data_IF_804576432458
#
_entry.id   IF_804576432458
#
_cell.length_a   1.000
_cell.length_b   1.000
_cell.length_c   1.000
_cell.angle_alpha   90.00
_cell.angle_beta   90.00
_cell.angle_gamma   90.00
#
_symmetry.space_group_name_H-M   'P 1'
#
loop_
_entity.id
_entity.type
_entity.pdbx_description
1 polymer ?
#
# COMPACT_ATOMS: atom_id res chain seq x y z
N UNK A 1 6.57 -21.33 -20.98
CA UNK A 1 6.76 -19.86 -20.92
C UNK A 1 5.82 -20.49 -19.24
N UNK A 2 5.94 -19.93 -17.95
CA UNK A 2 5.52 -20.16 -16.91
C UNK A 2 3.75 -19.04 -16.65
N UNK A 3 3.23 -19.08 -16.18
CA UNK A 3 1.96 -18.09 -15.92
C UNK A 3 2.70 -16.89 -15.35
N UNK A 4 2.12 -16.13 -15.50
CA UNK A 4 2.61 -14.98 -14.61
C UNK A 4 0.94 -14.41 -13.33
N UNK A 5 1.82 -14.60 -12.63
CA UNK A 5 0.56 -14.37 -11.26
C UNK A 5 0.59 -13.29 -10.76
N UNK A 6 0.16 -12.15 -10.47
CA UNK A 6 -0.10 -10.74 -9.48
C UNK A 6 -1.02 -10.62 -8.32
N UNK A 7 -0.65 -10.59 -7.32
CA UNK A 7 -1.64 -9.94 -6.62
C UNK A 7 -1.27 -8.85 -5.64
N UNK A 8 -1.82 -8.06 -5.20
CA UNK A 8 -1.99 -6.47 -4.92
C UNK A 8 -2.86 -6.42 -3.59
N UNK A 9 -2.64 -5.51 -2.54
CA UNK A 9 -3.66 -5.25 -1.44
C UNK A 9 -3.18 -4.08 -1.25
N UNK A 10 -4.25 -2.85 -0.81
CA UNK A 10 -3.90 -1.59 -0.15
C UNK A 10 -4.38 -1.51 1.35
N UNK A 11 -3.76 -1.44 1.83
CA UNK A 11 -3.84 -0.54 3.85
C UNK A 11 -3.39 0.49 3.96
N UNK A 12 -4.30 1.07 4.53
CA UNK A 12 -4.20 2.33 5.47
C UNK A 12 -2.67 1.75 6.43
N UNK A 13 -1.83 2.73 6.82
CA UNK A 13 -1.00 2.62 8.11
C UNK A 13 -1.19 3.31 8.87
N UNK A 14 -1.65 2.28 10.06
CA UNK A 14 -1.62 3.48 11.72
C UNK A 14 -1.41 4.53 11.77
N UNK A 15 0.14 4.63 11.24
CA UNK A 15 1.61 5.27 11.79
C UNK A 15 1.39 6.80 11.04
N UNK A 16 1.56 7.49 12.14
CA UNK A 16 1.89 8.73 11.54
C UNK A 16 3.09 8.94 10.91
N UNK A 17 2.41 9.98 9.35
CA UNK A 17 2.82 10.11 8.26
C UNK A 17 4.65 11.07 8.70
N UNK A 18 5.68 11.53 7.65
CA UNK A 18 6.68 12.19 7.84
C UNK A 18 6.49 13.56 8.74
N UNK A 19 7.29 14.15 9.65
CA UNK A 19 7.15 15.26 10.59
C UNK A 19 8.49 16.04 10.37
N UNK A 20 8.26 17.18 10.40
CA UNK A 20 9.62 18.75 10.64
C UNK A 20 10.05 18.68 11.73
N UNK A 21 11.57 17.96 12.00
CA UNK A 21 11.69 18.56 13.22
C UNK A 21 12.72 20.08 13.31
N UNK A 22 12.26 20.64 14.83
CA UNK A 22 13.58 21.85 14.93
C UNK A 22 14.68 21.30 16.05
N UNK A 23 14.50 20.15 16.94
CA UNK A 23 14.81 19.97 18.24
C UNK A 23 15.15 18.38 18.09
N UNK A 24 16.35 17.83 18.90
CA UNK A 24 16.48 16.48 19.44
C UNK A 24 15.22 15.81 20.08
N UNK A 25 14.65 16.69 21.30
CA UNK A 25 13.66 16.25 21.91
C UNK A 25 12.22 16.31 20.80
N UNK A 26 12.10 17.06 19.99
CA UNK A 26 10.86 16.92 19.22
C UNK A 26 11.10 15.04 18.32
N UNK A 27 12.53 15.04 17.84
CA UNK A 27 12.47 13.67 17.22
C UNK A 27 12.11 12.45 17.95
N UNK A 28 12.73 12.38 19.53
CA UNK A 28 12.54 11.30 20.10
C UNK A 28 10.94 11.44 20.58
N UNK A 29 10.45 12.24 20.80
CA UNK A 29 9.08 12.75 21.23
C UNK A 29 8.13 11.96 19.72
N UNK A 30 8.72 12.11 18.45
CA UNK A 30 7.71 11.64 17.50
C UNK A 30 8.03 10.24 17.50
N UNK A 31 9.37 9.59 17.65
CA UNK A 31 10.23 8.42 17.61
C UNK A 31 9.11 7.61 18.61
N UNK A 32 8.97 8.03 20.09
CA UNK A 32 8.47 7.28 20.84
C UNK A 32 6.82 7.44 20.54
N UNK A 33 6.02 8.19 20.21
CA UNK A 33 4.70 8.33 19.77
C UNK A 33 4.35 7.01 18.15
N UNK A 34 5.68 6.93 17.59
CA UNK A 34 5.49 5.86 16.53
C UNK A 34 5.64 4.30 16.96
N UNK A 35 5.99 4.49 18.09
CA UNK A 35 6.86 2.50 18.73
C UNK A 35 8.04 2.70 18.24
N UNK A 36 9.08 3.16 18.32
CA UNK A 36 10.31 2.91 17.91
C UNK A 36 10.53 2.49 19.58
N UNK A 37 11.57 1.11 19.71
CA UNK A 37 11.86 0.82 18.58
C UNK A 37 11.86 -0.59 17.28
N UNK A 38 10.50 -1.18 17.52
CA UNK A 38 9.44 -1.93 16.87
C UNK A 38 9.49 -1.36 15.26
N UNK A 39 9.02 0.21 15.55
CA UNK A 39 8.93 0.68 14.34
C UNK A 39 10.05 1.83 14.52
N UNK A 40 10.72 1.38 13.05
CA UNK A 40 11.92 1.88 13.04
C UNK A 40 11.63 3.76 12.21
N UNK A 41 12.66 4.59 12.49
CA UNK A 41 12.62 5.77 11.84
C UNK A 41 13.80 6.22 11.03
N UNK A 42 13.66 7.47 10.35
CA UNK A 42 14.87 7.77 9.03
C UNK A 42 14.96 9.28 9.37
N UNK A 43 15.60 9.89 9.22
CA UNK A 43 16.32 11.34 9.69
C UNK A 43 16.82 11.42 7.97
N UNK A 44 16.16 12.59 7.67
CA UNK A 44 16.54 13.16 6.18
C UNK A 44 17.21 14.78 6.61
N UNK A 45 17.91 14.95 6.25
CA UNK A 45 18.61 16.28 6.26
C UNK A 45 18.84 16.63 5.22
N UNK A 46 18.34 17.79 4.46
CA UNK A 46 18.17 18.32 2.90
C UNK A 46 18.58 19.81 3.05
N UNK A 47 20.02 20.16 1.78
CA UNK A 47 20.05 21.46 1.79
C UNK A 47 20.67 21.29 0.40
N UNK A 48 20.07 22.67 -0.13
CA UNK A 48 19.92 22.69 -1.77
C UNK A 48 19.34 21.60 -2.89
N UNK A 49 20.72 20.67 -3.26
CA UNK A 49 19.80 19.57 -3.67
C UNK A 49 20.68 18.35 -3.45
N UNK A 50 20.97 18.41 -1.98
CA UNK A 50 21.47 16.91 -1.28
C UNK A 50 21.13 16.72 -0.27
N UNK A 51 20.46 15.20 0.07
CA UNK A 51 19.76 14.67 1.09
C UNK A 51 20.76 13.58 2.06
N UNK A 52 21.35 14.27 3.00
CA UNK A 52 21.49 12.83 4.07
C UNK A 52 20.80 12.31 4.60
N UNK A 53 20.84 10.86 4.48
CA UNK A 53 19.47 10.08 5.33
C UNK A 53 20.79 9.05 5.90
N UNK A 54 20.09 9.11 7.33
CA UNK A 54 20.33 8.29 8.48
C UNK A 54 18.92 7.81 8.38
N UNK A 55 19.82 6.11 8.57
CA UNK A 55 18.36 4.88 8.94
C UNK A 55 18.75 3.99 9.76
N UNK A 56 18.15 2.63 10.21
CA UNK A 56 19.15 1.73 10.77
C UNK A 56 19.15 2.61 12.36
N UNK A 57 18.63 3.35 12.98
CA UNK A 57 18.83 3.66 14.60
C UNK A 57 18.20 2.96 14.88
N UNK A 58 19.17 2.51 16.39
CA UNK A 58 18.62 1.40 16.90
C UNK A 58 18.32 1.68 18.08
N UNK A 59 18.55 2.78 18.90
CA UNK A 59 19.13 3.56 20.44
C UNK A 59 17.99 4.99 20.52
N UNK A 60 17.66 5.29 21.55
CA UNK A 60 17.10 6.77 21.43
C UNK A 60 18.23 7.96 21.55
N UNK A 61 19.31 7.51 22.03
CA UNK A 61 20.72 8.23 22.61
C UNK A 61 21.09 8.24 20.54
N UNK A 62 21.41 7.42 19.73
CA UNK A 62 21.93 7.64 18.83
C UNK A 62 20.56 8.64 17.74
N UNK A 63 19.70 8.28 18.23
CA UNK A 63 18.73 9.12 17.47
C UNK A 63 18.92 10.71 18.01
N UNK A 64 19.00 11.36 19.34
CA UNK A 64 19.15 12.15 19.85
C UNK A 64 20.50 12.77 19.17
N UNK A 65 21.43 12.10 19.30
CA UNK A 65 23.04 12.91 18.40
C UNK A 65 22.24 12.95 17.06
N UNK A 66 21.89 12.12 16.70
CA UNK A 66 21.96 12.53 14.86
C UNK A 66 21.04 13.49 14.32
N UNK A 67 19.97 13.56 15.21
CA UNK A 67 19.39 14.66 15.16
C UNK A 67 19.53 15.75 15.52
N UNK A 68 20.49 16.13 16.45
CA UNK A 68 21.58 17.19 16.38
C UNK A 68 22.22 17.54 15.65
N UNK A 69 23.13 16.67 15.67
CA UNK A 69 23.81 16.73 14.88
C UNK A 69 23.52 17.17 12.79
N UNK A 70 22.49 16.65 12.65
CA UNK A 70 21.73 17.43 11.55
C UNK A 70 21.21 18.48 11.91
N UNK A 71 20.60 19.00 12.70
CA UNK A 71 19.86 20.17 12.97
C UNK A 71 21.33 20.93 13.06
N UNK A 72 22.41 21.16 13.31
CA UNK A 72 23.29 21.78 13.17
C UNK A 72 23.97 22.46 11.64
N UNK A 73 23.08 21.32 11.00
CA UNK A 73 23.61 21.60 9.63
C UNK A 73 22.47 21.96 8.89
N UNK A 74 21.59 22.26 9.28
CA UNK A 74 20.48 21.73 8.29
C UNK A 74 18.86 22.94 9.46
N UNK A 75 18.50 23.81 8.73
CA UNK A 75 17.37 24.23 9.51
C UNK A 75 16.01 23.63 9.93
N UNK A 76 15.91 22.54 9.43
CA UNK A 76 14.96 21.49 9.84
C UNK A 76 15.35 20.46 9.47
N UNK A 77 14.82 19.14 9.47
CA UNK A 77 15.51 17.74 9.69
C UNK A 77 14.12 17.26 9.47
N UNK A 78 13.53 16.31 8.27
CA UNK A 78 12.82 15.56 8.24
C UNK A 78 12.60 14.03 8.93
N UNK A 79 11.94 13.64 9.61
CA UNK A 79 11.80 12.28 10.70
C UNK A 79 10.44 11.53 9.97
N UNK A 80 10.77 10.55 9.48
CA UNK A 80 9.86 9.48 9.28
C UNK A 80 9.62 8.28 9.63
N UNK A 81 8.67 7.37 9.69
CA UNK A 81 8.52 6.19 9.66
C UNK A 81 9.59 5.41 8.78
N UNK A 82 10.01 4.44 9.33
CA UNK A 82 11.07 3.55 8.07
C UNK A 82 9.96 2.53 8.03
N UNK A 83 9.44 2.44 6.91
CA UNK A 83 8.71 1.44 6.25
C UNK A 83 9.52 0.06 5.47
N UNK A 84 10.21 0.14 5.78
CA UNK A 84 11.12 -1.55 5.21
C UNK A 84 10.32 -2.10 6.04
N UNK A 85 10.05 -3.74 5.56
CA UNK A 85 9.60 -4.59 6.54
C UNK A 85 9.76 -5.39 7.57
N UNK A 86 11.13 -5.17 8.14
CA UNK A 86 11.66 -5.91 9.39
C UNK A 86 12.00 -4.40 9.96
N UNK A 87 11.36 -3.26 9.88
CA UNK A 87 11.45 -2.37 10.72
C UNK A 87 10.02 -1.51 11.11
N UNK A 88 8.83 -2.00 10.24
CA UNK A 88 7.74 -1.82 10.36
C UNK A 88 6.60 -2.84 10.85
N UNK A 89 5.95 -2.80 12.29
CA UNK A 89 5.44 -4.29 12.17
C UNK A 89 4.01 -4.26 11.52
N UNK A 90 3.41 -3.04 11.27
CA UNK A 90 2.42 -3.02 10.57
C UNK A 90 2.18 -3.33 8.77
N UNK A 91 3.60 -2.97 8.73
CA UNK A 91 3.78 -2.81 7.17
C UNK A 91 4.29 -4.77 6.79
N UNK A 92 5.11 -5.52 7.91
CA UNK A 92 5.13 -6.53 8.01
C UNK A 92 3.59 -7.62 8.36
N UNK A 93 3.38 -7.46 8.92
CA UNK A 93 1.46 -7.75 8.70
C UNK A 93 1.35 -7.67 7.35
N UNK A 94 0.75 -6.53 7.15
CA UNK A 94 0.25 -6.59 5.95
C UNK A 94 0.61 -7.65 4.68
N UNK A 95 2.15 -7.44 3.84
CA UNK A 95 2.92 -7.88 3.34
C UNK A 95 2.79 -9.49 3.80
N UNK A 96 2.63 -10.57 5.21
CA UNK A 96 2.00 -11.75 5.71
C UNK A 96 0.74 -11.90 4.91
N UNK A 97 -0.12 -11.12 5.50
CA UNK A 97 -1.48 -10.97 4.50
C UNK A 97 -1.59 -11.66 3.05
N UNK A 98 -0.75 -10.68 2.01
CA UNK A 98 -0.81 -10.25 1.00
C UNK A 98 0.18 -11.99 0.76
N UNK A 99 1.26 -12.25 1.34
CA UNK A 99 1.38 -13.52 1.34
C UNK A 99 0.51 -14.96 1.12
N UNK A 100 0.07 -15.03 2.63
CA UNK A 100 -0.84 -15.72 2.38
C UNK A 100 -2.14 -15.78 1.30
N UNK A 101 -2.30 -14.31 1.25
CA UNK A 101 -3.59 -14.29 -0.31
C UNK A 101 -2.83 -14.99 -1.23
N UNK A 102 -1.57 -14.52 -1.63
CA UNK A 102 -1.06 -15.67 -2.82
C UNK A 102 -0.87 -16.67 -2.83
N UNK A 103 0.02 -17.20 -1.27
CA UNK A 103 -0.28 -18.76 -1.31
C UNK A 103 -1.64 -19.45 -1.56
N UNK A 104 -2.55 -19.19 -1.27
CA UNK A 104 -3.66 -19.79 -1.27
C UNK A 104 -4.30 -19.20 -2.89
N UNK A 105 -4.07 -18.47 -4.04
CA UNK A 105 -4.36 -18.63 -5.02
C UNK A 105 -3.20 -19.36 -6.14
N UNK A 106 -2.07 -19.55 -5.08
CA UNK A 106 -1.45 -20.45 -5.87
C UNK A 106 -1.85 -21.87 -6.00
N UNK A 107 -2.10 -22.15 -4.85
CA UNK A 107 -3.08 -23.54 -4.56
C UNK A 107 -4.78 -23.85 -4.90
N UNK A 108 -4.63 -22.70 -5.79
CA UNK A 108 -6.14 -22.80 -6.81
C UNK A 108 -5.91 -23.50 -7.62
N UNK A 109 -6.22 -24.31 -8.45
CA UNK A 109 -6.20 -25.14 -9.72
C UNK A 109 -7.42 -24.29 -10.72
N UNK A 110 -7.06 -23.89 -11.88
CA UNK A 110 -8.09 -23.48 -13.05
C UNK A 110 -9.09 -24.92 -13.10
N UNK A 111 -10.23 -24.36 -13.33
CA UNK A 111 -11.14 -25.29 -13.45
C UNK A 111 -10.69 -26.20 -15.08
N UNK A 112 -11.00 -25.53 -16.17
CA UNK A 112 -10.19 -25.64 -17.39
C UNK A 112 -9.40 -26.50 -17.48
N UNK A 113 -7.92 -26.25 -16.88
CA UNK A 113 -6.69 -26.59 -17.37
C UNK A 113 -5.67 -27.09 -16.19
N UNK A 114 -6.56 -27.47 -14.90
CA UNK A 114 -5.99 -27.69 -13.83
C UNK A 114 -4.33 -27.01 -13.52
N UNK A 115 -4.04 -25.85 -14.26
CA UNK A 115 -3.16 -24.66 -13.69
C UNK A 115 -3.08 -24.22 -12.91
N UNK A 116 -2.31 -23.86 -11.19
CA UNK A 116 -2.52 -23.45 -10.28
C UNK A 116 -2.59 -21.62 -11.14
N UNK A 117 -2.61 -21.25 -9.34
CA UNK A 117 -2.76 -19.38 -9.70
C UNK A 117 -4.71 -18.81 -10.04
N UNK A 118 -5.55 -20.20 -10.18
CA UNK A 118 -6.55 -19.10 -11.14
C UNK A 118 -7.24 -18.37 -9.31
N UNK A 119 -7.78 -16.86 -10.10
CA UNK A 119 -7.95 -16.01 -9.25
C UNK A 119 -8.65 -14.96 -9.83
N UNK A 120 -8.82 -13.56 -9.33
CA UNK A 120 -9.08 -12.60 -9.78
C UNK A 120 -8.16 -11.86 -10.98
N UNK A 121 -8.47 -11.55 -11.78
CA UNK A 121 -7.24 -10.84 -12.88
C UNK A 121 -7.68 -10.13 -13.43
N UNK A 122 -9.13 -9.23 -13.46
CA UNK A 122 -9.43 -8.25 -14.21
C UNK A 122 -10.94 -8.26 -13.97
N UNK A 123 -11.74 -6.85 -13.76
CA UNK A 123 -13.06 -6.49 -13.76
C UNK A 123 -13.74 -6.20 -14.69
N UNK A 124 -15.09 -6.41 -14.74
CA UNK A 124 -15.92 -5.44 -16.01
C UNK A 124 -16.60 -4.36 -15.37
N UNK A 125 -16.76 -3.47 -16.21
CA UNK A 125 -17.71 -2.05 -15.83
C UNK A 125 -18.32 -2.24 -16.93
N UNK A 126 -19.43 -1.48 -16.29
CA UNK A 126 -20.35 -0.84 -17.21
C UNK A 126 -21.78 -0.55 -16.45
N UNK A 127 -22.15 -0.81 -15.10
CA UNK A 127 -23.33 -0.60 -14.40
C UNK A 127 -24.42 0.38 -15.03
N UNK A 128 -24.92 0.56 -15.10
CA UNK A 128 -26.35 1.38 -15.64
C UNK A 128 -26.39 2.32 -14.61
N UNK A 129 -26.48 3.46 -14.56
CA UNK A 129 -26.89 4.64 -13.82
C UNK A 129 -28.05 4.66 -13.79
N UNK A 130 -28.44 4.66 -12.35
CA UNK A 130 -29.27 4.73 -11.73
C UNK A 130 -30.77 5.66 -12.15
N UNK A 131 -30.61 6.74 -12.85
CA UNK A 131 -31.32 7.64 -13.37
C UNK A 131 -30.83 8.06 -14.73
N UNK A 132 -30.24 8.20 -15.61
CA UNK A 132 -29.79 8.28 -16.72
C UNK A 132 -30.02 6.71 -17.80
N UNK A 133 -29.58 5.46 -17.27
CA UNK A 133 -29.15 4.51 -17.77
C UNK A 133 -28.03 4.16 -18.45
N UNK A 134 -26.98 5.38 -18.76
CA UNK A 134 -26.15 4.88 -19.00
C UNK A 134 -24.76 4.40 -18.25
N UNK A 135 -24.28 3.41 -19.28
CA UNK A 135 -23.21 2.46 -18.59
C UNK A 135 -22.09 3.64 -17.84
N UNK A 136 -21.45 3.43 -17.10
CA UNK A 136 -20.51 4.05 -15.93
C UNK A 136 -19.71 3.22 -15.99
N UNK A 137 -18.15 4.00 -14.67
CA UNK A 137 -17.21 3.18 -14.87
C UNK A 137 -17.37 2.44 -13.59
N UNK A 138 -18.72 2.13 -12.60
CA UNK A 138 -19.22 1.64 -12.00
C UNK A 138 -18.82 0.08 -12.16
N UNK A 139 -18.01 -1.13 -11.75
CA UNK A 139 -17.79 -2.80 -11.77
C UNK A 139 -19.26 -3.32 -11.58
N UNK A 140 -19.82 -4.33 -12.93
CA UNK A 140 -20.84 -5.22 -12.94
C UNK A 140 -19.94 -6.30 -12.34
N UNK A 141 -18.95 -6.82 -12.68
CA UNK A 141 -18.39 -8.45 -12.60
C UNK A 141 -17.10 -8.43 -11.90
N UNK A 142 -16.91 -9.58 -11.46
CA UNK A 142 -14.92 -10.23 -11.15
C UNK A 142 -14.53 -10.95 -12.35
N UNK A 143 -13.89 -10.87 -13.15
CA UNK A 143 -13.22 -11.89 -13.55
C UNK A 143 -12.29 -12.58 -13.62
N UNK A 144 -12.49 -13.85 -12.98
CA UNK A 144 -11.34 -14.62 -12.61
C UNK A 144 -10.59 -15.37 -13.73
N UNK A 145 -9.40 -16.13 -13.60
CA UNK A 145 -8.97 -16.20 -14.73
C UNK A 145 -7.67 -17.15 -14.34
N UNK A 146 -6.42 -17.79 -14.90
CA UNK A 146 -5.33 -18.35 -14.83
C UNK A 146 -4.51 -18.18 -16.07
N UNK A 147 -3.02 -18.05 -15.47
CA UNK A 147 -1.81 -17.32 -16.84
C UNK A 147 -1.52 -18.55 -17.91
N UNK A 148 -2.85 -19.89 -17.95
CA UNK A 148 -2.28 -20.94 -19.20
C UNK A 148 -3.35 -20.45 -20.03
N UNK A 149 -4.54 -20.43 -19.99
CA UNK A 149 -5.79 -20.89 -21.00
C UNK A 149 -6.15 -19.57 -21.06
N UNK A 150 -6.59 -19.22 -21.99
CA UNK A 150 -8.02 -18.38 -22.09
C UNK A 150 -9.46 -18.50 -21.04
N UNK A 151 -9.12 -19.06 -20.72
CA UNK A 151 -10.56 -19.73 -19.71
C UNK A 151 -10.89 -18.24 -18.33
N UNK A 152 -12.20 -18.03 -18.52
CA UNK A 152 -12.01 -16.89 -17.75
C UNK A 152 -13.83 -16.97 -16.52
N UNK A 153 -13.94 -17.15 -15.99
CA UNK A 153 -14.93 -16.58 -14.71
C UNK A 153 -15.90 -15.54 -14.62
N UNK A 154 -16.78 -14.69 -14.86
CA UNK A 154 -16.84 -13.65 -14.84
C UNK A 154 -18.20 -13.78 -13.53
N UNK A 155 -17.91 -13.92 -12.08
CA UNK A 155 -18.88 -14.13 -11.18
C UNK A 155 -19.80 -12.45 -10.91
N UNK A 156 -20.97 -12.06 -11.06
CA UNK A 156 -21.41 -10.57 -11.31
C UNK A 156 -21.27 -10.30 -9.83
N UNK A 157 -21.05 -8.83 -9.30
CA UNK A 157 -20.96 -8.40 -8.13
C UNK A 157 -22.86 -8.37 -8.05
N UNK A 158 -23.19 -8.31 -6.47
CA UNK A 158 -24.45 -7.87 -5.96
C UNK A 158 -25.27 -6.42 -6.14
N UNK A 159 -24.41 -5.48 -7.01
CA UNK A 159 -24.88 -4.53 -7.38
C UNK A 159 -25.54 -4.43 -8.74
N UNK A 160 -26.58 -3.80 -9.07
CA UNK A 160 -27.57 -3.82 -10.37
C UNK A 160 -27.77 -2.29 -11.02
N UNK A 161 -27.46 -1.71 -10.35
CA UNK A 161 -27.67 -0.04 -10.54
C UNK A 161 -25.64 0.90 -10.21
N UNK A 162 -25.89 1.63 -10.89
CA UNK A 162 -24.64 2.70 -10.37
C UNK A 162 -25.55 4.00 -9.83
N UNK A 163 -24.92 4.63 -8.63
CA UNK A 163 -25.55 5.93 -8.33
C UNK A 163 -25.30 7.20 -9.19
N UNK A 164 -26.29 8.20 -9.78
CA UNK A 164 -25.59 9.14 -10.25
C UNK A 164 -24.44 9.89 -10.23
N UNK A 165 -23.95 10.01 -8.72
CA UNK A 165 -22.72 10.35 -8.08
C UNK A 165 -21.04 9.87 -9.09
N UNK A 166 -21.22 8.45 -9.33
CA UNK A 166 -20.61 8.35 -10.00
C UNK A 166 -20.64 7.92 -11.71
N UNK A 167 -21.74 8.72 -12.22
CA UNK A 167 -21.80 8.51 -13.82
C UNK A 167 -21.06 9.80 -14.57
N UNK A 168 -20.63 9.88 -15.45
CA UNK A 168 -20.23 10.40 -16.11
C UNK A 168 -21.00 11.73 -17.01
N UNK A 169 -21.88 11.40 -17.24
CA UNK A 169 -23.40 11.78 -18.27
C UNK A 169 -23.83 13.07 -17.08
N UNK A 170 -24.21 12.31 -15.72
CA UNK A 170 -24.95 13.03 -14.75
C UNK A 170 -23.92 13.80 -14.16
N UNK A 171 -22.65 13.31 -13.57
CA UNK A 171 -21.42 14.08 -12.65
C UNK A 171 -20.45 14.17 -13.88
N UNK A 172 -20.18 15.13 -14.37
CA UNK A 172 -19.37 15.13 -15.47
C UNK A 172 -18.03 15.94 -15.10
#
# INVERSE_FOLDING_TARGET
>A
MGPEIAEGSVSTSPVAGRRHIVSASEAITFASAIGFLDQGVILHGTQKNHTVTHKSITQFEILGDTAEALLKQHQSVAILPDYRAHKAPSRAAAIRALCEKMAQRLSTECPASRAPGFGHVDVEHGLPCSFCGSATQAITADIHGCGRWTHQIRPPRNHALAAPEWCDCCNP
#
